data_IF_200851187711
#
_entry.id   IF_200851187711
#
_cell.length_a   1.000
_cell.length_b   1.000
_cell.length_c   1.000
_cell.angle_alpha   90.00
_cell.angle_beta   90.00
_cell.angle_gamma   90.00
#
_symmetry.space_group_name_H-M   'P 1'
#
loop_
_entity.id
_entity.type
_entity.pdbx_description
1 polymer ?
#
# COMPACT_ATOMS: atom_id res chain seq x y z
N UNK A 1 -13.90 -31.19 -9.51
CA UNK A 1 -12.50 -31.27 -9.54
C UNK A 1 -12.99 -30.70 -8.72
N UNK A 2 -12.53 -31.23 -6.97
CA UNK A 2 -12.18 -30.71 -5.85
C UNK A 2 -11.45 -29.42 -5.72
N UNK A 3 -11.99 -28.78 -5.44
CA UNK A 3 -11.55 -26.98 -5.08
C UNK A 3 -10.15 -26.97 -4.00
N UNK A 4 -9.23 -27.73 -4.18
CA UNK A 4 -7.92 -27.58 -3.26
C UNK A 4 -7.94 -25.84 -3.22
N UNK A 5 -7.83 -25.63 -1.77
CA UNK A 5 -7.28 -24.29 -1.25
C UNK A 5 -6.40 -24.05 -1.05
N UNK A 6 -5.05 -22.96 -1.96
CA UNK A 6 -4.40 -22.87 -1.39
C UNK A 6 -3.47 -21.10 -1.52
N UNK A 7 -2.54 -21.19 -0.25
CA UNK A 7 -2.39 -19.73 0.26
C UNK A 7 -0.82 -19.92 0.00
N UNK A 8 0.02 -19.86 -1.21
CA UNK A 8 1.30 -19.78 -1.82
C UNK A 8 1.06 -18.35 -1.85
N UNK A 9 -0.14 -17.91 -2.66
CA UNK A 9 -0.48 -16.42 -2.96
C UNK A 9 -1.82 -15.51 -3.43
N UNK A 10 -1.75 -14.38 -3.25
CA UNK A 10 -3.45 -14.08 -3.63
C UNK A 10 -3.77 -13.83 -5.23
N UNK A 11 -2.53 -14.36 -5.84
CA UNK A 11 -2.96 -14.04 -7.54
C UNK A 11 -3.27 -15.71 -8.14
N UNK A 12 -3.56 -17.19 -7.82
CA UNK A 12 -3.70 -17.50 -8.23
C UNK A 12 -5.09 -18.61 -8.75
N UNK A 13 -6.27 -18.39 -8.49
CA UNK A 13 -7.66 -18.02 -8.21
C UNK A 13 -8.13 -16.61 -9.67
N UNK A 14 -8.85 -16.68 -10.61
CA UNK A 14 -9.52 -15.74 -11.35
C UNK A 14 -10.83 -14.69 -10.33
N UNK A 15 -11.60 -14.17 -10.89
CA UNK A 15 -12.62 -13.64 -10.18
C UNK A 15 -13.24 -13.97 -9.65
N UNK A 16 -14.12 -14.05 -8.27
CA UNK A 16 -15.42 -14.49 -7.78
C UNK A 16 -16.47 -14.46 -9.16
N UNK A 17 -17.31 -15.43 -8.77
CA UNK A 17 -18.15 -15.72 -10.61
C UNK A 17 -19.24 -14.94 -10.74
N UNK A 18 -19.70 -14.01 -9.37
CA UNK A 18 -20.63 -12.78 -9.13
C UNK A 18 -19.75 -11.54 -9.65
N UNK A 19 -18.72 -11.02 -9.47
CA UNK A 19 -17.84 -10.25 -10.41
C UNK A 19 -17.53 -10.88 -12.00
N UNK A 20 -17.34 -11.80 -12.20
CA UNK A 20 -17.37 -12.22 -13.78
C UNK A 20 -18.80 -11.91 -14.70
N UNK A 21 -19.88 -12.03 -13.40
CA UNK A 21 -21.24 -12.29 -14.11
C UNK A 21 -21.17 -10.29 -14.44
N UNK A 22 -20.65 -9.51 -13.63
CA UNK A 22 -21.17 -8.56 -13.57
C UNK A 22 -19.94 -7.98 -14.50
N UNK A 23 -19.45 -8.13 -14.90
CA UNK A 23 -18.33 -7.53 -15.80
C UNK A 23 -19.06 -8.20 -17.32
N UNK A 24 -19.45 -9.34 -17.34
CA UNK A 24 -20.15 -10.04 -18.80
C UNK A 24 -21.62 -8.85 -18.62
N UNK A 25 -22.46 -8.49 -17.68
CA UNK A 25 -23.53 -7.72 -17.90
C UNK A 25 -23.08 -6.14 -18.36
N UNK A 26 -22.26 -5.87 -17.75
CA UNK A 26 -21.27 -4.51 -17.82
C UNK A 26 -20.58 -4.05 -19.13
N UNK A 27 -20.67 -5.26 -19.81
CA UNK A 27 -18.94 -5.17 -21.00
C UNK A 27 -19.03 -4.29 -22.51
N UNK A 28 -20.57 -3.98 -22.37
CA UNK A 28 -20.89 -2.71 -23.62
C UNK A 28 -21.38 -1.58 -23.31
N UNK A 29 -20.98 -1.27 -21.46
CA UNK A 29 -21.11 -0.04 -20.66
C UNK A 29 -20.01 0.77 -21.25
N UNK A 30 -20.46 1.99 -21.62
CA UNK A 30 -19.60 3.18 -22.05
C UNK A 30 -19.82 4.12 -21.14
N UNK A 31 -18.55 4.58 -20.70
CA UNK A 31 -18.21 5.12 -19.30
C UNK A 31 -17.07 5.92 -19.44
N UNK A 32 -16.96 7.36 -18.44
CA UNK A 32 -16.29 8.03 -18.38
C UNK A 32 -14.59 7.22 -17.77
N UNK A 33 -13.38 7.96 -18.00
CA UNK A 33 -12.52 7.48 -17.95
C UNK A 33 -12.08 7.57 -16.51
N UNK A 34 -10.57 7.66 -15.88
CA UNK A 34 -10.01 8.13 -14.76
C UNK A 34 -10.71 8.30 -13.78
N UNK A 35 -11.47 7.30 -13.10
CA UNK A 35 -12.15 6.89 -12.12
C UNK A 35 -13.47 7.44 -11.88
N UNK A 36 -14.03 8.36 -12.87
CA UNK A 36 -14.93 9.04 -12.91
C UNK A 36 -16.17 8.85 -13.38
N UNK A 37 -16.32 7.30 -13.37
CA UNK A 37 -17.76 6.88 -13.89
C UNK A 37 -18.69 6.23 -12.91
N UNK A 38 -19.70 6.41 -13.29
CA UNK A 38 -20.83 5.70 -12.06
C UNK A 38 -20.20 4.33 -11.34
N UNK A 39 -19.59 3.42 -11.56
CA UNK A 39 -18.87 2.32 -11.05
C UNK A 39 -18.08 2.86 -10.18
N UNK A 40 -17.28 3.28 -10.33
CA UNK A 40 -16.28 3.71 -9.08
C UNK A 40 -16.76 4.78 -8.16
N UNK A 41 -17.84 5.77 -8.51
CA UNK A 41 -18.89 6.39 -7.45
C UNK A 41 -19.40 5.41 -6.62
N UNK A 42 -20.04 4.48 -6.93
CA UNK A 42 -20.53 4.08 -6.36
C UNK A 42 -19.80 3.12 -5.19
N UNK A 43 -18.71 2.11 -6.25
CA UNK A 43 -18.06 2.07 -5.44
C UNK A 43 -17.26 2.37 -4.19
N UNK A 44 -16.80 3.82 -4.42
CA UNK A 44 -16.48 4.60 -3.31
C UNK A 44 -17.23 4.87 -2.10
N UNK A 45 -18.73 4.84 -2.38
CA UNK A 45 -20.00 4.64 -1.54
C UNK A 45 -19.87 3.97 -0.34
N UNK A 46 -19.61 2.50 -0.95
CA UNK A 46 -19.75 1.44 -0.62
C UNK A 46 -18.56 1.11 0.22
N UNK A 47 -17.01 1.81 -0.14
CA UNK A 47 -15.98 1.81 0.59
C UNK A 47 -16.19 2.59 1.72
N UNK A 48 -16.22 3.73 2.10
CA UNK A 48 -16.44 4.71 2.95
C UNK A 48 -18.09 4.08 3.75
N UNK A 49 -18.90 3.66 3.77
CA UNK A 49 -19.87 3.07 4.09
C UNK A 49 -19.26 1.57 5.17
N UNK A 50 -18.27 0.71 4.48
CA UNK A 50 -17.80 -0.40 5.34
C UNK A 50 -16.60 0.06 5.96
N UNK A 51 -15.86 0.84 5.85
CA UNK A 51 -14.69 1.48 6.94
C UNK A 51 -15.37 2.43 7.83
N UNK A 52 -16.48 3.04 7.79
CA UNK A 52 -17.08 3.61 8.75
C UNK A 52 -16.72 5.31 8.45
N UNK A 53 -16.08 5.77 7.37
CA UNK A 53 -15.60 6.28 7.04
C UNK A 53 -15.63 7.57 6.07
N UNK A 54 -17.20 8.20 6.40
CA UNK A 54 -18.30 9.10 5.40
C UNK A 54 -17.32 9.73 4.78
N UNK A 55 -15.90 10.75 5.21
CA UNK A 55 -15.43 11.58 4.31
C UNK A 55 -13.73 11.33 3.79
N UNK A 56 -13.66 9.94 3.78
CA UNK A 56 -12.32 9.94 3.16
C UNK A 56 -12.85 9.61 2.00
N UNK A 57 -11.58 10.35 1.11
CA UNK A 57 -10.81 10.25 -0.25
C UNK A 57 -10.46 8.79 -0.24
N UNK A 58 -11.32 8.14 -1.65
CA UNK A 58 -11.22 7.14 -2.11
C UNK A 58 -10.47 7.18 -3.54
N UNK A 59 -9.31 6.67 -3.77
CA UNK A 59 -8.17 6.66 -4.90
C UNK A 59 -8.28 5.24 -5.36
N UNK A 60 -8.43 4.97 -6.89
CA UNK A 60 -8.01 3.14 -7.54
C UNK A 60 -6.95 3.34 -7.90
N UNK A 61 -6.02 2.34 -7.71
CA UNK A 61 -4.96 2.40 -8.69
C UNK A 61 -4.71 0.95 -8.96
N UNK A 62 -3.96 0.65 -9.92
CA UNK A 62 -3.91 -0.34 -10.44
C UNK A 62 -3.05 -1.63 -9.92
N UNK A 63 -2.29 -1.42 -9.19
CA UNK A 63 -1.89 -2.32 -7.91
C UNK A 63 -0.72 -2.55 -6.76
N UNK A 64 -0.62 -3.25 -5.71
CA UNK A 64 0.09 -3.07 -4.23
C UNK A 64 0.98 -1.78 -4.43
N UNK A 65 2.02 -2.36 -5.55
CA UNK A 65 3.46 -1.55 -6.02
C UNK A 65 3.11 -0.01 -6.30
N UNK A 66 2.34 0.33 -6.60
CA UNK A 66 2.16 1.77 -7.40
C UNK A 66 1.01 2.11 -6.36
N UNK A 67 0.68 1.56 -5.39
CA UNK A 67 -0.08 1.96 -4.47
C UNK A 67 0.94 2.72 -3.57
N UNK A 68 1.89 2.00 -3.15
CA UNK A 68 3.01 1.93 -1.89
C UNK A 68 3.35 3.26 -2.35
N UNK A 69 4.73 3.10 -4.07
CA UNK A 69 5.31 4.07 -4.38
C UNK A 69 4.32 5.41 -4.34
N UNK A 70 3.18 5.77 -5.20
CA UNK A 70 2.43 6.73 -5.21
C UNK A 70 1.87 6.98 -3.54
N UNK A 71 1.80 6.70 -2.77
CA UNK A 71 1.29 6.85 -1.47
C UNK A 71 2.73 7.42 -0.50
N UNK A 72 3.52 6.68 -0.65
CA UNK A 72 5.32 7.16 0.15
C UNK A 72 5.77 8.92 -0.81
N UNK A 73 5.44 8.57 -1.89
CA UNK A 73 5.97 9.78 -2.68
C UNK A 73 5.01 11.08 -2.31
N UNK A 74 4.13 10.83 -2.19
CA UNK A 74 3.31 12.31 -1.96
C UNK A 74 3.04 12.63 -0.56
N UNK A 75 3.50 11.49 0.55
CA UNK A 75 3.71 12.21 1.60
C UNK A 75 4.47 12.32 2.61
N UNK A 76 5.88 11.77 2.09
CA UNK A 76 6.47 11.87 2.32
C UNK A 76 7.56 12.94 1.76
N UNK A 77 8.61 13.91 2.28
CA UNK A 77 9.80 14.97 2.25
C UNK A 77 10.70 13.88 0.96
N UNK A 78 11.25 14.54 0.20
CA UNK A 78 12.88 13.99 -0.53
C UNK A 78 13.98 13.78 0.68
N UNK A 79 13.77 13.80 1.97
CA UNK A 79 15.01 13.20 2.77
C UNK A 79 14.02 12.45 4.13
N UNK A 80 12.85 12.32 3.75
CA UNK A 80 12.21 11.16 4.79
C UNK A 80 12.48 10.08 3.86
N UNK A 81 11.81 9.13 5.13
CA UNK A 81 11.87 7.67 4.89
C UNK A 81 10.55 6.63 5.61
N UNK A 82 10.43 5.41 5.08
CA UNK A 82 9.56 4.61 5.27
C UNK A 82 9.99 3.84 5.82
N UNK A 83 9.43 3.59 7.09
CA UNK A 83 10.34 2.40 8.15
C UNK A 83 9.28 0.77 7.96
N UNK A 84 9.80 0.03 7.94
CA UNK A 84 8.86 -1.19 7.28
C UNK A 84 10.05 -2.40 8.17
N UNK A 85 9.39 -3.65 7.95
CA UNK A 85 9.80 -4.92 8.35
C UNK A 85 10.63 -5.19 7.57
N UNK A 86 11.77 -5.69 8.09
CA UNK A 86 12.94 -6.66 6.73
C UNK A 86 12.29 -7.29 5.84
N UNK A 87 11.76 -7.63 6.24
CA UNK A 87 10.94 -8.67 5.28
C UNK A 87 9.55 -8.04 5.23
N UNK A 88 9.71 -6.33 4.81
CA UNK A 88 7.97 -5.89 4.46
C UNK A 88 8.11 -6.25 2.80
N UNK A 89 6.99 -5.76 2.32
CA UNK A 89 6.63 -6.28 1.00
C UNK A 89 7.44 -5.35 0.30
N UNK A 90 7.88 -3.82 1.10
CA UNK A 90 8.83 -2.69 -0.36
C UNK A 90 9.86 -2.70 0.25
N UNK A 91 10.22 -3.37 0.84
CA UNK A 91 12.03 -3.85 1.37
C UNK A 91 12.46 -5.24 0.18
N UNK A 92 11.54 -6.19 0.26
CA UNK A 92 11.77 -6.90 -0.64
C UNK A 92 11.09 -7.98 -1.84
N UNK A 93 9.81 -7.15 -2.36
CA UNK A 93 9.44 -7.34 -3.24
C UNK A 93 8.92 -6.71 -4.32
N UNK A 94 9.65 -5.40 -4.45
CA UNK A 94 9.00 -3.68 -5.16
C UNK A 94 10.11 -4.00 -6.03
N UNK A 95 11.05 -4.45 -5.92
CA UNK A 95 12.03 -3.79 -6.88
C UNK A 95 12.65 -2.63 -7.09
N UNK A 96 12.48 -1.95 -5.77
CA UNK A 96 13.38 -0.59 -5.82
C UNK A 96 12.22 0.10 -6.31
N UNK A 97 11.16 -0.03 -6.07
CA UNK A 97 10.18 1.07 -6.36
C UNK A 97 9.56 2.19 -5.93
N UNK A 98 9.88 2.04 -4.26
CA UNK A 98 10.19 3.00 -3.21
C UNK A 98 11.92 4.16 -3.54
N UNK A 99 12.91 3.31 -3.15
CA UNK A 99 13.96 3.64 -3.53
C UNK A 99 14.40 4.72 -5.16
N UNK A 100 13.07 4.20 -5.98
CA UNK A 100 13.62 4.97 -7.48
C UNK A 100 12.52 6.08 -7.27
N UNK A 101 11.53 6.28 -6.37
CA UNK A 101 11.17 7.54 -6.05
C UNK A 101 11.63 8.90 -5.07
N UNK A 102 12.91 7.98 -4.65
CA UNK A 102 13.95 8.99 -4.30
C UNK A 102 13.57 8.57 -2.39
N UNK A 103 12.84 7.69 -2.16
CA UNK A 103 12.63 7.61 -0.78
C UNK A 103 13.94 6.15 -0.20
N UNK A 104 14.32 6.18 0.78
CA UNK A 104 14.68 4.79 1.30
C UNK A 104 13.73 4.06 2.47
N UNK A 105 14.17 3.32 2.33
CA UNK A 105 13.47 1.96 3.28
C UNK A 105 14.23 2.16 4.38
N UNK A 106 13.80 1.82 5.65
CA UNK A 106 14.18 2.31 6.95
C UNK A 106 13.86 0.80 7.15
N UNK A 107 14.40 -0.80 7.61
CA UNK A 107 14.28 -1.90 7.57
C UNK A 107 14.25 -1.78 9.54
N UNK A 108 13.53 -2.40 9.92
CA UNK A 108 13.78 -3.13 11.02
C UNK A 108 13.28 -4.65 11.46
N UNK A 109 14.32 -5.32 12.57
CA UNK A 109 14.07 -6.79 12.34
C UNK A 109 12.78 -7.18 12.45
N UNK A 110 12.19 -7.82 11.62
CA UNK A 110 11.12 -8.41 12.30
C UNK A 110 10.73 -9.79 13.54
N UNK A 111 9.80 -9.69 14.33
CA UNK A 111 9.29 -10.90 15.26
C UNK A 111 8.06 -11.26 14.35
N UNK A 112 8.01 -12.42 13.55
CA UNK A 112 6.89 -13.43 13.05
C UNK A 112 5.87 -12.01 12.05
N UNK A 113 6.87 -11.62 11.17
CA UNK A 113 6.53 -10.85 10.36
C UNK A 113 5.99 -9.18 10.82
N UNK A 114 6.35 -9.58 12.13
CA UNK A 114 6.15 -8.13 12.59
C UNK A 114 7.04 -6.92 13.22
N UNK A 115 6.59 -5.69 12.80
CA UNK A 115 7.54 -4.87 14.06
C UNK A 115 6.82 -3.84 15.01
N UNK A 116 7.65 -3.76 16.32
CA UNK A 116 6.64 -3.20 16.63
C UNK A 116 6.87 -1.88 17.43
N UNK A 117 6.00 -1.06 18.24
CA UNK A 117 5.77 0.31 18.47
C UNK A 117 7.54 0.75 19.04
N UNK A 118 7.88 -0.06 20.24
CA UNK A 118 8.75 -0.02 20.62
C UNK A 118 10.23 -0.14 19.99
N UNK A 119 10.30 -0.76 18.83
CA UNK A 119 11.11 -0.81 17.41
C UNK A 119 10.90 0.52 17.28
N UNK A 120 9.91 1.02 16.82
CA UNK A 120 9.64 2.10 16.18
C UNK A 120 10.36 3.48 16.90
N UNK A 121 9.78 3.61 18.05
CA UNK A 121 10.26 4.77 19.25
C UNK A 121 11.40 4.71 19.21
N UNK A 122 12.42 3.36 19.23
CA UNK A 122 13.95 3.44 19.26
C UNK A 122 15.07 3.49 18.33
N UNK A 123 13.96 3.35 17.39
CA UNK A 123 14.65 3.80 16.04
C UNK A 123 14.55 5.77 15.77
N UNK A 124 13.25 6.15 16.31
CA UNK A 124 13.15 7.98 16.34
C UNK A 124 14.08 8.48 17.52
N UNK A 125 14.09 7.56 18.51
CA UNK A 125 15.00 8.52 19.56
C UNK A 125 16.33 8.25 19.24
N UNK A 126 17.18 7.64 18.90
CA UNK A 126 18.56 7.29 18.03
C UNK A 126 18.83 8.21 17.26
N UNK A 127 17.42 8.67 16.18
CA UNK A 127 17.48 9.85 15.40
C UNK A 127 17.98 10.94 15.73
N UNK A 128 17.14 11.35 16.77
CA UNK A 128 17.09 12.38 17.66
C UNK A 128 17.87 12.71 18.20
N UNK A 129 18.47 11.36 19.30
CA UNK A 129 20.02 11.96 19.90
C UNK A 129 21.48 12.01 19.01
N UNK A 130 20.74 11.79 17.81
CA UNK A 130 22.82 12.09 16.52
C UNK A 130 22.46 13.69 16.33
N UNK A 131 24.04 13.63 16.85
CA UNK A 131 24.08 15.29 16.68
C UNK A 131 24.43 15.41 14.96
N UNK A 132 24.35 14.29 14.41
CA UNK A 132 24.22 14.35 12.91
C UNK A 132 23.45 13.97 11.89
N UNK A 133 22.26 14.16 12.61
CA UNK A 133 21.01 13.92 12.15
C UNK A 133 20.70 14.50 10.99
N UNK A 134 21.25 15.64 10.49
CA UNK A 134 20.96 16.06 8.99
C UNK A 134 21.63 15.43 8.37
N UNK A 135 22.65 14.73 8.63
CA UNK A 135 23.38 13.89 7.55
C UNK A 135 22.61 12.56 7.07
N UNK A 136 21.59 12.25 7.98
CA UNK A 136 20.23 10.95 7.72
C UNK A 136 19.57 10.74 6.75
N UNK A 137 18.78 10.02 6.75
CA UNK A 137 17.39 10.14 6.35
C UNK A 137 16.55 9.69 7.51
N UNK A 138 15.76 10.72 7.72
CA UNK A 138 14.58 11.48 8.39
C UNK A 138 13.47 10.38 8.56
N UNK A 139 13.10 9.77 9.47
CA UNK A 139 11.93 8.83 9.61
C UNK A 139 10.61 9.44 9.58
N UNK A 140 9.91 9.30 8.11
CA UNK A 140 8.38 9.98 8.07
C UNK A 140 7.10 9.18 8.16
N UNK A 141 7.08 8.37 7.83
CA UNK A 141 6.24 7.07 7.56
C UNK A 141 6.40 5.71 8.36
N UNK A 142 5.53 4.97 8.43
CA UNK A 142 5.59 3.84 8.93
C UNK A 142 5.03 2.59 7.57
#
# INVERSE_FOLDING_TARGET
MEHRLSFSCDYLEGAHPAILQRLCETNFAQTAGYGTDEYCESAREKIRAACGAPNAEIHFLVGGTQTNATVIDALLRSYEGVIAADTGHISVHEAGAIEFGGHKVLTLPQENGKITASQIRALLDQYEDDANRDHTVMPGMV
#
